data_IF_349264155686
#
_entry.id   IF_349264155686
#
_cell.length_a   1.000
_cell.length_b   1.000
_cell.length_c   1.000
_cell.angle_alpha   90.00
_cell.angle_beta   90.00
_cell.angle_gamma   90.00
#
_symmetry.space_group_name_H-M   'P 1'
#
loop_
_entity.id
_entity.type
_entity.pdbx_description
1 polymer ?
#
# COMPACT_ATOMS: atom_id res chain seq x y z
N UNK A 1 13.58 -9.82 11.65
CA UNK A 1 12.37 -8.85 11.43
C UNK A 1 11.54 -8.90 10.31
N UNK A 2 10.53 -8.79 10.51
CA UNK A 2 9.51 -8.38 9.78
C UNK A 2 8.48 -7.53 9.62
N UNK A 3 8.00 -6.55 8.77
CA UNK A 3 7.32 -5.55 8.50
C UNK A 3 5.97 -5.93 8.11
N UNK A 4 4.79 -5.64 8.40
CA UNK A 4 3.35 -4.98 7.62
C UNK A 4 4.02 -3.57 7.67
N UNK A 5 4.32 -3.18 6.29
CA UNK A 5 4.01 -1.58 5.97
C UNK A 5 2.70 -1.34 5.15
N UNK A 6 2.38 -0.06 5.43
CA UNK A 6 0.71 0.04 4.70
C UNK A 6 0.96 1.11 4.05
N UNK A 7 0.61 1.33 2.95
CA UNK A 7 0.69 2.70 1.94
C UNK A 7 -0.24 2.82 1.32
N UNK A 8 -1.06 4.23 0.71
CA UNK A 8 -1.54 4.42 -0.37
C UNK A 8 -0.85 4.25 -1.59
N UNK A 9 0.29 4.64 -1.80
CA UNK A 9 1.22 4.58 -2.88
C UNK A 9 2.35 3.84 -3.33
N UNK A 10 2.50 3.28 -4.05
CA UNK A 10 3.78 2.47 -4.41
C UNK A 10 3.75 2.25 -5.89
N UNK A 11 5.48 2.69 -6.79
CA UNK A 11 5.99 2.35 -7.76
C UNK A 11 5.02 0.83 -8.56
N UNK A 12 4.80 0.82 -9.97
CA UNK A 12 4.68 2.43 -10.40
C UNK A 12 3.31 3.56 -10.28
N UNK A 13 2.85 2.73 -9.26
CA UNK A 13 1.37 3.77 -9.10
C UNK A 13 1.79 4.53 -8.20
N UNK A 14 2.13 6.00 -8.04
CA UNK A 14 2.46 6.81 -7.43
C UNK A 14 2.78 8.61 -7.80
N UNK A 15 1.53 9.45 -7.23
CA UNK A 15 1.76 10.57 -7.95
C UNK A 15 2.51 11.55 -7.18
N UNK A 16 3.13 11.33 -5.51
CA UNK A 16 3.49 12.11 -5.07
C UNK A 16 4.84 12.00 -3.94
N UNK A 17 5.20 12.66 -3.07
CA UNK A 17 6.83 12.51 -2.53
C UNK A 17 6.39 11.36 -2.01
N UNK A 18 4.93 11.33 -1.33
CA UNK A 18 4.61 9.60 -0.22
C UNK A 18 4.89 8.37 -0.57
N UNK A 19 4.36 8.16 -1.79
CA UNK A 19 5.04 7.29 -2.48
C UNK A 19 6.08 6.74 -2.69
N UNK A 20 6.86 7.85 -2.86
CA UNK A 20 8.33 8.05 -3.53
C UNK A 20 9.39 7.30 -1.91
N UNK A 21 8.88 8.27 -1.16
CA UNK A 21 9.18 8.25 0.13
C UNK A 21 9.54 6.41 0.88
N UNK A 22 8.20 6.01 0.89
CA UNK A 22 7.73 4.60 0.69
C UNK A 22 8.88 3.64 -0.13
N UNK A 23 8.78 3.81 -1.23
CA UNK A 23 9.80 3.34 -2.30
C UNK A 23 10.92 3.03 -1.78
N UNK A 24 11.82 4.28 -1.43
CA UNK A 24 13.26 4.41 -0.72
C UNK A 24 12.75 3.79 0.54
N UNK A 25 12.69 3.82 1.49
CA UNK A 25 12.12 3.51 2.94
C UNK A 25 12.56 1.80 2.85
N UNK A 26 11.51 1.41 1.76
CA UNK A 26 11.12 -0.47 2.24
C UNK A 26 12.21 -0.88 1.53
N UNK A 27 13.01 -0.28 0.06
CA UNK A 27 13.86 -0.54 -0.31
C UNK A 27 15.56 -0.85 0.70
N UNK A 28 15.43 0.11 1.26
CA UNK A 28 16.84 0.32 2.18
C UNK A 28 16.64 -0.47 3.73
N UNK A 29 15.37 -0.62 3.91
CA UNK A 29 15.00 -1.63 5.26
C UNK A 29 15.12 -3.15 4.49
N UNK A 30 15.24 -3.43 3.57
CA UNK A 30 15.41 -4.54 2.71
C UNK A 30 16.62 -4.95 2.76
N UNK A 31 17.50 -3.89 2.13
CA UNK A 31 18.93 -3.95 2.22
C UNK A 31 19.71 -4.15 2.95
N UNK A 32 19.54 -3.94 4.03
CA UNK A 32 19.61 -4.20 5.96
C UNK A 32 19.29 -5.78 6.03
N UNK A 33 18.78 -6.15 5.31
CA UNK A 33 17.75 -8.27 5.78
C UNK A 33 16.56 -7.69 6.35
N UNK A 34 15.99 -6.79 6.62
CA UNK A 34 14.44 -6.66 7.17
C UNK A 34 13.87 -7.20 6.15
N UNK A 35 12.59 -7.96 6.37
CA UNK A 35 11.52 -8.47 5.60
C UNK A 35 10.46 -7.79 5.51
N UNK A 36 10.01 -7.92 4.39
CA UNK A 36 8.64 -6.39 4.20
C UNK A 36 7.61 -6.68 3.25
N UNK A 37 6.57 -6.93 3.91
CA UNK A 37 5.04 -6.84 3.27
C UNK A 37 4.10 -5.58 3.01
N UNK A 38 4.37 -4.88 1.80
CA UNK A 38 3.77 -3.81 1.60
C UNK A 38 2.38 -3.91 1.38
N UNK A 39 1.56 -3.34 1.75
CA UNK A 39 0.21 -3.26 1.48
C UNK A 39 -0.33 -1.75 0.64
N UNK A 40 -0.84 -1.99 -0.77
CA UNK A 40 -1.64 -1.16 -1.27
C UNK A 40 -2.82 -1.37 -2.07
N UNK A 41 -3.38 -0.30 -2.68
CA UNK A 41 -4.75 -0.75 -3.13
C UNK A 41 -4.19 -0.93 -4.52
N UNK A 42 -5.39 -1.69 -5.00
CA UNK A 42 -5.49 -2.71 -6.53
C UNK A 42 -5.49 -1.43 -7.63
N UNK A 43 -4.35 -1.37 -8.11
CA UNK A 43 -4.44 -0.06 -9.04
C UNK A 43 -4.73 -1.12 -10.64
N UNK A 44 -4.43 -2.11 -10.96
CA UNK A 44 -4.03 -2.38 -12.42
C UNK A 44 -4.63 -4.21 -12.14
N UNK A 45 -4.77 -4.86 -13.58
CA UNK A 45 -4.73 -5.88 -13.23
C UNK A 45 -3.82 -7.31 -12.94
N UNK A 46 -2.49 -6.44 -13.10
CA UNK A 46 -1.09 -6.93 -13.34
C UNK A 46 -0.77 -6.82 -11.42
N UNK A 47 -0.24 -8.24 -10.84
CA UNK A 47 0.40 -7.85 -9.74
C UNK A 47 2.01 -7.06 -9.77
N UNK A 48 2.15 -5.72 -8.85
CA UNK A 48 2.80 -5.44 -8.41
C UNK A 48 4.24 -6.52 -7.72
N UNK A 49 5.07 -6.64 -8.73
CA UNK A 49 6.35 -7.10 -8.65
C UNK A 49 7.92 -6.34 -7.71
N UNK A 50 8.48 -6.79 -6.83
CA UNK A 50 9.38 -6.11 -6.02
C UNK A 50 10.64 -6.80 -6.81
N UNK A 51 11.56 -6.38 -7.36
CA UNK A 51 13.06 -6.67 -7.63
C UNK A 51 13.98 -7.37 -6.31
N UNK A 52 13.22 -7.21 -5.24
CA UNK A 52 14.38 -7.23 -3.71
C UNK A 52 13.27 -8.98 -3.40
N UNK A 53 14.06 -9.55 -2.99
CA UNK A 53 13.41 -11.08 -2.46
C UNK A 53 12.85 -11.35 -0.97
N UNK A 54 13.47 -10.16 -0.21
CA UNK A 54 12.74 -9.82 0.76
C UNK A 54 11.81 -8.52 1.13
N UNK A 55 11.17 -8.30 -0.10
CA UNK A 55 10.39 -7.49 -0.45
C UNK A 55 9.28 -7.67 -1.42
N UNK A 56 7.86 -7.55 -1.07
CA UNK A 56 6.80 -8.39 -1.35
C UNK A 56 5.85 -6.73 -1.02
N UNK A 57 5.52 -6.33 -2.48
CA UNK A 57 3.92 -5.83 -2.45
C UNK A 57 3.08 -6.40 -2.86
N UNK A 58 2.27 -6.10 -1.78
CA UNK A 58 0.42 -6.87 -1.74
C UNK A 58 -0.68 -6.28 -2.53
N UNK A 59 -1.22 -6.32 -3.24
CA UNK A 59 -2.53 -5.40 -3.53
C UNK A 59 -3.82 -6.01 -2.76
N UNK A 60 -4.54 -5.17 -1.94
CA UNK A 60 -5.20 -5.18 -0.57
C UNK A 60 -6.69 -5.53 -1.22
N UNK A 61 -7.36 -4.59 -2.38
CA UNK A 61 -8.09 -4.44 -3.51
C UNK A 61 -8.13 -3.47 -3.89
N UNK A 62 -9.64 -3.02 -5.02
CA UNK A 62 -10.04 -1.87 -5.80
C UNK A 62 -10.29 -0.39 -4.71
N UNK A 63 -9.95 0.72 -4.82
CA UNK A 63 -10.48 1.55 -3.83
C UNK A 63 -11.15 2.56 -5.00
N UNK A 64 -12.34 3.32 -4.86
CA UNK A 64 -12.90 4.01 -5.47
C UNK A 64 -12.06 5.31 -6.07
N UNK A 65 -10.83 5.67 -5.13
CA UNK A 65 -10.41 7.11 -5.59
C UNK A 65 -8.78 6.32 -6.09
N UNK A 66 -8.29 6.76 -7.20
CA UNK A 66 -7.01 6.99 -7.97
C UNK A 66 -6.84 8.32 -8.20
N UNK A 67 -5.09 8.15 -7.56
CA UNK A 67 -4.26 9.58 -8.43
C UNK A 67 -3.58 9.65 -9.38
N UNK A 68 -4.16 8.70 -10.03
CA UNK A 68 -4.13 8.44 -11.47
C UNK A 68 -5.46 8.69 -12.09
N UNK A 69 -6.67 9.34 -12.58
CA UNK A 69 -7.78 9.93 -13.07
C UNK A 69 -7.48 9.80 -14.60
N UNK A 70 -7.41 8.89 -15.29
CA UNK A 70 -7.31 8.89 -17.06
C UNK A 70 -8.60 8.09 -17.70
N UNK A 71 -9.03 7.41 -16.76
CA UNK A 71 -11.21 6.43 -17.44
C UNK A 71 -12.26 6.66 -16.70
N UNK A 72 -13.33 7.45 -16.99
CA UNK A 72 -14.72 7.19 -16.78
C UNK A 72 -15.33 6.39 -16.22
N UNK A 73 -15.11 5.99 -14.70
CA UNK A 73 -15.81 5.20 -13.77
C UNK A 73 -15.78 7.04 -12.92
N UNK A 74 -17.54 6.48 -13.34
CA UNK A 74 -18.45 7.90 -12.05
C UNK A 74 -18.24 7.36 -10.32
N UNK A 75 -17.56 7.85 -10.19
CA UNK A 75 -16.67 7.55 -8.56
C UNK A 75 -17.67 7.42 -7.93
N UNK A 76 -17.90 6.20 -7.45
CA UNK A 76 -19.58 6.15 -6.27
C UNK A 76 -18.21 6.37 -5.16
N UNK A 77 -18.84 7.44 -4.71
CA UNK A 77 -18.12 7.47 -2.99
C UNK A 77 -17.70 8.91 -2.96
N UNK A 78 -17.59 9.66 -1.95
CA UNK A 78 -16.55 10.69 -1.47
C UNK A 78 -15.05 9.84 -1.10
N UNK A 79 -13.94 10.92 -0.80
CA UNK A 79 -12.73 10.71 -0.48
C UNK A 79 -12.44 9.65 0.98
N UNK A 80 -13.52 9.99 1.56
CA UNK A 80 -13.59 9.45 2.64
C UNK A 80 -13.67 7.95 2.98
N UNK A 81 -14.72 7.45 2.01
CA UNK A 81 -15.40 6.32 1.68
C UNK A 81 -14.47 5.17 1.35
N UNK A 82 -13.13 5.92 0.43
CA UNK A 82 -12.55 5.48 0.29
C UNK A 82 -11.24 4.71 0.54
N UNK A 83 -11.08 5.88 1.16
CA UNK A 83 -9.91 5.97 2.82
C UNK A 83 -10.59 4.56 3.44
N UNK A 84 -12.01 4.74 3.90
CA UNK A 84 -12.30 3.80 5.06
C UNK A 84 -12.24 2.37 3.85
N UNK A 85 -12.86 1.59 2.64
CA UNK A 85 -12.61 0.73 2.47
C UNK A 85 -10.74 0.32 2.60
N UNK A 86 -10.53 1.24 2.26
CA UNK A 86 -8.87 1.10 1.95
C UNK A 86 -8.37 0.16 3.38
N UNK A 87 -8.92 1.13 4.78
CA UNK A 87 -8.27 1.14 5.78
C UNK A 87 -9.03 -0.66 5.75
N UNK A 88 -10.25 -0.95 5.65
CA UNK A 88 -10.69 -2.40 5.85
C UNK A 88 -10.41 -3.19 5.16
N UNK A 89 -9.55 -3.25 3.66
CA UNK A 89 -9.00 -4.17 3.06
C UNK A 89 -7.92 -4.77 3.71
N UNK A 90 -7.05 -3.31 3.98
CA UNK A 90 -5.98 -3.63 4.85
C UNK A 90 -5.95 -4.57 6.02
N UNK A 91 -6.65 -3.92 6.92
CA UNK A 91 -7.11 -4.92 8.45
C UNK A 91 -7.96 -6.26 7.99
N UNK A 92 -8.09 -6.54 7.04
CA UNK A 92 -8.75 -8.40 6.57
C UNK A 92 -7.37 -9.11 5.98
N UNK A 93 -6.31 -8.11 5.35
CA UNK A 93 -5.60 -8.73 4.53
C UNK A 93 -4.39 -9.10 5.47
N UNK A 94 -3.87 -8.10 6.65
CA UNK A 94 -2.82 -7.58 7.12
C UNK A 94 -2.99 -9.45 8.04
N UNK A 95 -2.32 -10.44 7.60
CA UNK A 95 -2.23 -11.76 8.33
C UNK A 95 -0.76 -12.17 8.41
N UNK A 96 -0.61 -12.97 9.78
CA UNK A 96 0.33 -13.29 9.75
C UNK A 96 1.43 -13.17 11.02
N UNK A 97 2.19 -13.53 11.53
CA UNK A 97 3.19 -13.17 12.24
C UNK A 97 4.22 -11.97 11.91
N UNK A 98 3.76 -10.74 12.62
CA UNK A 98 4.88 -9.40 11.90
C UNK A 98 5.55 -9.30 13.93
N UNK A 99 6.63 -8.24 13.49
CA UNK A 99 7.25 -7.85 14.25
C UNK A 99 7.05 -6.62 14.91
N UNK A 100 6.66 -5.82 13.65
CA UNK A 100 6.50 -4.37 13.96
C UNK A 100 4.86 -4.12 12.08
N UNK A 101 4.01 -3.23 12.98
CA UNK A 101 2.86 -2.90 11.96
C UNK A 101 3.35 -1.58 11.74
N UNK A 102 3.25 -0.77 10.44
CA UNK A 102 3.64 0.28 10.06
C UNK A 102 3.00 1.46 9.07
N UNK A 103 1.93 1.94 9.80
CA UNK A 103 0.70 2.58 8.56
C UNK A 103 1.51 3.70 8.46
N UNK A 104 1.49 3.67 7.00
CA UNK A 104 2.43 5.12 6.57
C UNK A 104 1.42 5.82 6.50
N UNK A 105 1.42 7.30 6.38
CA UNK A 105 0.40 8.67 6.75
C UNK A 105 -0.83 7.85 7.28
N UNK A 106 -1.36 9.38 7.58
CA UNK A 106 -3.11 9.83 7.83
C UNK A 106 -3.97 9.13 6.67
N UNK A 107 -3.63 8.74 5.49
CA UNK A 107 -5.17 7.81 4.99
C UNK A 107 -4.88 6.37 6.04
N UNK A 108 -4.38 5.62 6.35
CA UNK A 108 -3.54 4.41 6.84
C UNK A 108 -3.57 4.44 8.53
N UNK A 109 -4.03 5.50 8.81
CA UNK A 109 -4.25 5.46 10.03
C UNK A 109 -5.19 4.61 11.11
N UNK A 110 -5.97 4.46 10.39
CA UNK A 110 -7.54 3.01 11.41
C UNK A 110 -6.80 2.19 11.15
N UNK A 111 -5.65 1.79 9.88
CA UNK A 111 -5.77 0.18 9.58
C UNK A 111 -4.59 -0.16 10.77
N UNK A 112 -4.11 0.39 11.51
CA UNK A 112 -3.28 -0.16 12.74
C UNK A 112 -3.67 -0.23 14.21
#
# INVERSE_FOLDING_TARGET
>A
MKIAMIGWEYPPFKVGGLGTHCYYLTRSLAKLGVKIDFFAPKVSKENRKSDLENLRIIDVGETAIYPYGTETKTIDGDFFTAVEKFNKLCYEKVNGNYDLIHCHDWLTANAG
#
